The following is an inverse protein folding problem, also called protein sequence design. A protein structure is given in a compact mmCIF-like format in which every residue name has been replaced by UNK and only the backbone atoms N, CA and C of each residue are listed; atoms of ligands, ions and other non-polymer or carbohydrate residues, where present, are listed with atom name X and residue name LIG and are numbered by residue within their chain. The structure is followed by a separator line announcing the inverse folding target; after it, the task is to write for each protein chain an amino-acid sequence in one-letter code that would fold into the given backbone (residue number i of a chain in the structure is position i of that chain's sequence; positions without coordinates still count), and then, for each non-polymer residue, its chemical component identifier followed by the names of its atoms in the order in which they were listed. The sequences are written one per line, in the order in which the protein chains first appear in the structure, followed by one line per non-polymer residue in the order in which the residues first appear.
data_IF_103184997883
#
_entry.id   IF_103184997883
#
_cell.length_a   1.000
_cell.length_b   1.000
_cell.length_c   1.000
_cell.angle_alpha   90.00
_cell.angle_beta   90.00
_cell.angle_gamma   90.00
#
_symmetry.space_group_name_H-M   'P 1'
#
loop_
_entity.id
_entity.type
_entity.pdbx_description
1 polymer ?
#
# COMPACT_ATOMS: atom_id res chain seq x y z
N UNK A 1 2.90 13.37 -14.90
CA UNK A 1 3.18 12.35 -14.30
C UNK A 1 4.15 11.47 -13.75
N UNK A 2 3.90 11.27 -12.65
CA UNK A 2 5.06 10.05 -11.69
C UNK A 2 4.74 9.16 -11.57
N UNK A 3 5.81 8.43 -11.55
CA UNK A 3 6.38 6.53 -11.36
C UNK A 3 6.97 5.85 -9.98
N UNK A 4 6.22 5.37 -9.50
CA UNK A 4 7.31 4.68 -8.18
C UNK A 4 7.50 3.04 -8.19
N UNK A 5 8.18 2.38 -8.00
CA UNK A 5 8.37 1.29 -8.17
C UNK A 5 9.39 0.70 -7.08
N UNK A 6 8.69 0.06 -6.08
CA UNK A 6 10.22 -0.29 -5.04
C UNK A 6 9.44 -1.84 -4.71
N UNK A 7 10.49 -2.39 -4.22
CA UNK A 7 10.29 -3.93 -4.04
C UNK A 7 11.18 -4.42 -2.83
N UNK A 8 10.94 -5.21 -2.00
CA UNK A 8 11.13 -6.33 -1.30
C UNK A 8 11.16 -7.69 -1.12
N UNK A 9 12.22 -8.53 -0.93
CA UNK A 9 11.80 -10.30 -0.88
C UNK A 9 11.45 -10.68 0.83
N UNK A 10 10.31 -10.92 0.57
CA UNK A 10 10.08 -11.29 2.04
C UNK A 10 9.79 -12.76 2.31
N UNK A 11 10.72 -14.03 3.61
CA UNK A 11 11.21 -14.97 3.35
C UNK A 11 10.25 -15.77 3.93
N UNK A 12 8.94 -15.68 3.43
CA UNK A 12 7.70 -16.38 3.97
C UNK A 12 6.93 -16.83 2.51
N UNK A 13 6.42 -17.85 3.12
CA UNK A 13 4.90 -18.21 2.81
C UNK A 13 3.96 -17.29 1.72
N UNK A 14 3.64 -17.76 0.52
CA UNK A 14 3.16 -16.74 -0.55
C UNK A 14 1.43 -16.09 0.39
N UNK A 15 0.77 -17.39 0.82
CA UNK A 15 -0.53 -17.36 2.12
C UNK A 15 0.01 -15.82 2.77
N UNK A 16 0.84 -16.34 3.56
CA UNK A 16 1.30 -15.23 4.66
C UNK A 16 1.44 -14.03 4.35
N UNK A 17 2.62 -13.84 3.18
CA UNK A 17 2.52 -12.17 2.43
C UNK A 17 1.75 -11.86 1.92
N UNK A 18 0.41 -12.17 1.12
CA UNK A 18 -0.71 -11.62 0.46
C UNK A 18 -1.52 -11.37 1.88
N UNK A 19 -1.65 -12.45 2.74
CA UNK A 19 -3.18 -11.90 3.84
C UNK A 19 -2.56 -11.06 5.08
N UNK A 20 -1.49 -11.05 5.06
CA UNK A 20 -1.13 -9.90 6.31
C UNK A 20 -1.09 -8.61 5.86
N UNK A 21 -0.47 -8.87 4.38
CA UNK A 21 -0.10 -7.20 4.03
C UNK A 21 -1.45 -6.63 3.61
N UNK A 22 -2.18 -7.71 3.16
CA UNK A 22 -3.72 -7.01 2.97
C UNK A 22 -4.62 -6.71 4.21
N UNK A 23 -4.09 -7.37 5.10
CA UNK A 23 -5.14 -7.00 6.72
C UNK A 23 -5.23 -5.42 7.08
N UNK A 24 -5.82 -5.03 6.37
CA UNK A 24 -5.84 -3.39 6.42
C UNK A 24 -5.98 -2.92 8.12
N UNK A 25 -6.92 -3.52 8.77
CA UNK A 25 -6.45 -3.00 10.20
C UNK A 25 -5.18 -3.03 10.79
N UNK A 26 -4.56 -3.91 10.51
CA UNK A 26 -3.08 -4.16 10.70
C UNK A 26 -2.35 -2.95 10.26
N UNK A 27 -2.53 -2.15 9.23
CA UNK A 27 -1.49 -0.89 9.04
C UNK A 27 -1.15 0.37 9.49
N UNK A 28 -1.80 0.30 10.98
CA UNK A 28 -2.05 0.92 11.97
C UNK A 28 -0.16 0.48 12.39
N UNK A 29 -0.04 -0.71 12.57
CA UNK A 29 1.10 -1.12 12.75
C UNK A 29 2.46 -1.52 11.66
N UNK A 30 1.58 -1.78 10.49
CA UNK A 30 2.85 -2.47 9.04
C UNK A 30 3.51 -1.20 8.77
N UNK A 31 2.52 0.40 8.29
CA UNK A 31 2.67 1.05 7.88
C UNK A 31 3.48 2.23 8.71
N UNK A 32 4.00 1.66 9.94
CA UNK A 32 4.51 2.47 10.88
C UNK A 32 3.99 3.39 11.88
N UNK A 33 4.28 4.68 11.83
CA UNK A 33 3.23 5.11 12.42
C UNK A 33 2.39 6.55 11.62
N UNK A 34 2.16 6.05 9.99
CA UNK A 34 1.49 6.83 9.48
C UNK A 34 0.10 6.54 9.19
N UNK A 35 -0.33 5.79 9.85
CA UNK A 35 -2.21 5.66 10.24
C UNK A 35 -2.12 5.78 11.80
N UNK A 36 -3.05 6.24 11.64
CA UNK A 36 -3.55 6.34 13.38
C UNK A 36 -4.92 5.19 13.44
N UNK A 37 -5.65 5.56 12.15
CA UNK A 37 -6.81 4.34 12.14
C UNK A 37 -6.80 3.71 10.85
N UNK A 38 -7.03 2.12 10.71
CA UNK A 38 -7.36 1.85 9.37
C UNK A 38 -8.56 0.74 9.13
N UNK A 39 -9.78 0.79 9.05
CA UNK A 39 -11.37 0.72 8.68
C UNK A 39 -11.21 0.36 7.76
N UNK A 40 -11.45 -1.22 7.42
CA UNK A 40 -12.86 -1.67 6.70
C UNK A 40 -13.82 -1.53 6.75
N UNK A 41 -14.56 -1.07 5.74
CA UNK A 41 -15.99 0.09 5.97
C UNK A 41 -17.22 -1.43 5.21
N UNK A 42 -16.39 -1.83 4.56
CA UNK A 42 -17.29 -2.84 3.41
C UNK A 42 -16.41 -3.66 3.01
N UNK A 43 -17.23 -4.97 2.92
CA UNK A 43 -16.32 -5.92 1.89
C UNK A 43 -17.45 -6.98 0.95
N UNK A 44 -17.02 -6.55 -0.52
CA UNK A 44 -17.97 -7.34 -1.24
C UNK A 44 -17.11 -8.25 -2.52
N UNK A 45 -17.22 -9.17 -2.12
CA UNK A 45 -16.28 -10.33 -3.13
C UNK A 45 -14.99 -9.90 -2.55
N UNK A 46 -14.29 -9.30 -3.76
CA UNK A 46 -12.78 -9.29 -3.35
C UNK A 46 -12.30 -7.56 -3.34
N UNK A 47 -13.68 -6.82 -2.85
CA UNK A 47 -13.11 -5.25 -2.90
C UNK A 47 -13.33 -5.10 -1.69
N UNK A 48 -12.71 -4.32 -1.24
CA UNK A 48 -12.59 -4.12 0.33
C UNK A 48 -12.74 -2.19 0.29
N UNK A 49 -13.73 -1.30 0.98
CA UNK A 49 -14.02 -0.55 0.96
C UNK A 49 -13.01 0.20 2.31
N UNK A 50 -12.30 1.03 2.62
CA UNK A 50 -11.42 0.97 4.00
C UNK A 50 -11.19 2.83 4.35
N UNK A 51 -11.65 3.12 5.03
CA UNK A 51 -11.06 4.66 5.51
C UNK A 51 -9.64 4.43 5.90
N UNK A 52 -8.65 5.18 5.89
CA UNK A 52 -7.65 5.35 6.96
C UNK A 52 -7.37 6.52 7.56
N UNK A 53 -6.82 7.21 8.29
CA UNK A 53 -6.76 8.22 8.90
C UNK A 53 -5.17 8.24 9.37
N UNK A 54 -4.55 9.58 9.01
CA UNK A 54 -3.04 9.53 9.12
C UNK A 54 -2.49 10.51 10.21
N UNK A 55 -1.62 10.47 10.82
CA UNK A 55 -1.33 10.96 12.16
C UNK A 55 -1.22 12.18 12.46
N UNK A 56 -1.99 13.00 11.72
CA UNK A 56 -2.33 14.49 11.80
C UNK A 56 -4.01 14.59 12.06
N UNK A 57 -4.59 13.35 11.77
CA UNK A 57 -6.26 13.56 11.68
C UNK A 57 -7.04 13.83 10.62
N UNK A 58 -6.16 13.61 9.49
CA UNK A 58 -6.83 13.63 8.11
C UNK A 58 -7.34 11.68 7.65
N UNK A 59 -8.09 12.15 6.97
CA UNK A 59 -8.94 10.77 6.57
C UNK A 59 -9.11 10.92 5.35
N UNK A 60 -9.22 9.96 4.89
CA UNK A 60 -9.82 9.45 3.82
C UNK A 60 -10.35 8.05 3.46
N UNK A 61 -10.92 8.01 2.21
CA UNK A 61 -11.31 6.35 1.77
C UNK A 61 -10.98 6.03 0.41
N UNK A 62 -10.79 4.76 0.84
CA UNK A 62 -10.02 3.96 -0.81
C UNK A 62 -10.80 2.70 -1.06
N UNK A 63 -10.38 2.17 -1.60
CA UNK A 63 -11.10 0.61 -2.27
C UNK A 63 -9.67 0.17 -2.98
N UNK A 64 -10.24 -1.02 -2.80
CA UNK A 64 -9.19 -2.61 -2.84
C UNK A 64 -9.60 -3.39 -3.37
N UNK A 65 -8.84 -3.98 -4.71
CA UNK A 65 -9.37 -5.30 -4.80
C UNK A 65 -8.37 -6.30 -4.91
N UNK A 66 -9.14 -7.28 -4.70
CA UNK A 66 -7.72 -8.59 -4.09
C UNK A 66 -7.51 -9.62 -5.12
N UNK A 67 -6.89 -9.93 -5.83
CA UNK A 67 -6.49 -10.89 -6.85
C UNK A 67 -5.72 -11.84 -6.31
N UNK A 68 -5.91 -12.91 -5.20
CA UNK A 68 -5.00 -13.49 -4.75
C UNK A 68 -4.76 -14.74 -5.78
N UNK A 69 -5.20 -14.98 -6.22
CA UNK A 69 -5.13 -16.59 -7.51
C UNK A 69 -4.22 -15.42 -8.44
N UNK A 70 -4.23 -13.95 -8.87
CA UNK A 70 -3.54 -13.75 -9.88
C UNK A 70 -2.40 -13.00 -9.81
N UNK A 71 -1.80 -13.27 -7.82
CA UNK A 71 -0.62 -12.44 -7.25
C UNK A 71 -0.44 -11.41 -7.25
N UNK A 72 -1.69 -10.56 -7.23
CA UNK A 72 -1.62 -8.76 -7.19
C UNK A 72 -2.91 -8.56 -6.23
N UNK A 73 -2.83 -7.28 -5.95
CA UNK A 73 -3.89 -6.22 -5.36
C UNK A 73 -3.76 -5.12 -6.08
N UNK A 74 -5.07 -4.31 -6.30
CA UNK A 74 -5.02 -3.02 -6.90
C UNK A 74 -6.18 -2.01 -6.07
N UNK A 75 -5.27 -0.82 -5.94
CA UNK A 75 -6.08 0.08 -4.81
C UNK A 75 -6.17 1.65 -5.40
N UNK A 76 -6.96 2.39 -4.97
CA UNK A 76 -7.18 3.65 -5.53
C UNK A 76 -7.78 4.34 -4.21
N UNK A 77 -7.84 5.82 -4.35
CA UNK A 77 -8.59 6.21 -3.28
C UNK A 77 -9.67 7.00 -4.23
N UNK A 78 -10.55 6.83 -2.88
CA UNK A 78 -11.87 7.20 -3.71
C UNK A 78 -11.97 8.88 -3.54
N UNK A 79 -12.95 9.64 -4.36
CA UNK A 79 -12.89 11.10 -4.56
C UNK A 79 -13.38 11.65 -2.63
N UNK A 80 -12.83 12.74 -2.74
CA UNK A 80 -11.92 13.46 -3.04
C UNK A 80 -10.56 12.98 -3.17
N UNK A 81 -9.83 13.34 -4.34
CA UNK A 81 -8.94 12.61 -4.63
C UNK A 81 -7.81 13.50 -4.57
N UNK A 82 -7.81 14.60 -4.44
CA UNK A 82 -6.84 16.04 -4.01
C UNK A 82 -6.21 15.55 -2.63
N UNK A 83 -4.71 15.38 -2.71
CA UNK A 83 -3.97 16.70 -3.47
C UNK A 83 -3.84 15.78 -5.34
N UNK A 84 -4.06 15.06 -5.37
CA UNK A 84 -3.64 14.02 -6.38
C UNK A 84 -4.96 14.17 -7.29
N UNK A 85 -4.69 14.35 -8.87
CA UNK A 85 -5.64 14.01 -9.47
C UNK A 85 -6.21 12.81 -10.24
N UNK A 86 -5.13 12.18 -10.07
CA UNK A 86 -5.41 10.57 -9.60
C UNK A 86 -3.99 9.74 -9.19
N UNK A 87 -4.61 8.37 -8.52
CA UNK A 87 -3.34 7.61 -8.02
C UNK A 87 -3.64 6.53 -7.80
N UNK A 88 -3.02 6.18 -8.25
CA UNK A 88 -2.96 4.24 -8.90
C UNK A 88 -2.41 3.41 -8.34
N UNK A 89 -2.47 2.47 -7.48
CA UNK A 89 -1.19 1.59 -6.68
C UNK A 89 -1.91 -0.09 -7.17
N UNK A 90 -0.86 -0.36 -7.72
CA UNK A 90 -0.67 -1.78 -7.66
C UNK A 90 0.19 -2.44 -6.63
N UNK A 91 0.26 -3.55 -6.03
CA UNK A 91 0.90 -4.56 -5.29
C UNK A 91 0.96 -5.44 -6.05
N UNK A 92 2.75 -6.35 -6.43
CA UNK A 92 2.32 -7.30 -7.48
C UNK A 92 3.12 -8.56 -5.78
N UNK A 93 2.70 -9.71 -6.28
CA UNK A 93 4.21 -10.87 -5.46
C UNK A 93 4.14 -11.81 -6.40
N UNK A 94 5.51 -11.85 -6.42
CA UNK A 94 6.33 -12.89 -7.79
C UNK A 94 7.16 -13.79 -6.86
N UNK A 95 6.78 -15.19 -6.83
CA UNK A 95 7.65 -15.92 -5.77
C UNK A 95 8.85 -16.56 -6.18
N UNK A 96 10.17 -16.43 -5.93
CA UNK A 96 11.09 -16.39 -5.75
C UNK A 96 11.48 -17.77 -4.91
N UNK A 97 13.06 -18.08 -5.19
CA UNK A 97 13.68 -18.97 -4.41
C UNK A 97 13.80 -19.00 -2.80
N UNK A 98 13.77 -17.73 -2.90
CA UNK A 98 13.96 -17.26 -1.58
C UNK A 98 13.23 -17.04 -0.61
N UNK A 99 11.99 -16.60 -1.26
CA UNK A 99 10.42 -16.39 -0.71
C UNK A 99 9.24 -15.71 -1.52
N UNK A 100 8.77 -14.56 -1.39
CA UNK A 100 8.16 -13.58 -2.20
C UNK A 100 8.18 -12.13 -2.21
N UNK A 101 9.13 -11.69 -3.81
CA UNK A 101 8.99 -10.08 -3.73
C UNK A 101 7.95 -9.48 -4.06
N UNK A 102 7.87 -9.28 -3.15
CA UNK A 102 6.42 -7.79 -2.72
C UNK A 102 7.13 -6.41 -3.28
N UNK A 103 5.89 -5.99 -4.65
CA UNK A 103 6.53 -4.98 -5.44
C UNK A 103 4.94 -3.93 -5.19
N UNK A 104 5.63 -2.77 -4.92
CA UNK A 104 4.81 -1.39 -5.01
C UNK A 104 4.80 -0.88 -6.12
N UNK A 105 3.78 -0.52 -7.11
CA UNK A 105 3.64 0.37 -8.07
C UNK A 105 2.77 1.63 -8.07
N UNK A 106 3.17 2.51 -8.43
CA UNK A 106 2.51 3.72 -7.82
C UNK A 106 2.47 4.84 -9.06
N UNK A 107 1.51 5.11 -9.78
CA UNK A 107 1.62 5.45 -11.01
C UNK A 107 0.67 7.28 -10.62
N UNK A 108 1.21 8.33 -10.51
CA UNK A 108 0.29 9.45 -10.09
C UNK A 108 0.51 10.68 -10.72
N UNK A 109 -0.60 11.70 -10.29
CA UNK A 109 -0.62 13.13 -11.02
C UNK A 109 -0.95 13.87 -9.74
N UNK A 110 0.26 15.03 -9.59
CA UNK A 110 -0.81 16.19 -8.67
C UNK A 110 -1.31 16.70 -8.90
N UNK A 111 -2.47 17.37 -8.12
CA UNK A 111 -3.29 18.66 -8.59
C UNK A 111 -2.19 19.84 -8.69
N UNK A 112 -2.59 20.64 -9.84
CA UNK A 112 -2.16 22.09 -9.87
C UNK A 112 -1.88 22.86 -8.38
N UNK A 113 -2.96 22.01 -7.76
CA UNK A 113 -3.01 23.74 -6.81
C UNK A 113 -2.46 22.95 -5.76
N UNK A 114 -1.65 21.84 -5.55
CA UNK A 114 -1.30 21.12 -4.52
C UNK A 114 -0.03 21.79 -3.96
N UNK A 115 0.50 21.55 -2.83
CA UNK A 115 1.48 22.11 -2.31
C UNK A 115 3.28 21.55 -2.66
N UNK A 116 3.11 20.28 -3.36
CA UNK A 116 4.17 19.60 -3.82
C UNK A 116 3.91 19.27 -4.88
N UNK A 117 4.71 18.99 -5.84
CA UNK A 117 5.13 18.87 -6.90
C UNK A 117 5.51 17.69 -7.34
N UNK A 118 5.07 16.70 -8.59
CA UNK A 118 4.96 14.78 -8.60
C UNK A 118 6.63 14.88 -8.17
N UNK A 119 7.73 15.70 -8.89
CA UNK A 119 8.60 15.34 -8.28
C UNK A 119 9.47 14.95 -6.95
N UNK A 120 8.92 15.92 -6.38
CA UNK A 120 9.07 16.04 -5.22
C UNK A 120 8.07 15.15 -4.34
N UNK A 121 6.62 14.43 -4.96
CA UNK A 121 6.12 13.63 -4.06
C UNK A 121 6.34 11.98 -4.20
N UNK A 122 6.98 12.08 -5.72
CA UNK A 122 7.75 10.91 -6.23
C UNK A 122 8.98 10.52 -5.01
N UNK A 123 9.56 11.42 -4.68
CA UNK A 123 10.83 11.50 -3.63
C UNK A 123 9.81 11.16 -2.53
N UNK A 124 9.10 11.63 -1.62
CA UNK A 124 8.37 11.23 -0.66
C UNK A 124 8.14 9.89 -0.50
N UNK A 125 7.61 9.83 -1.86
CA UNK A 125 6.93 7.61 -1.69
C UNK A 125 8.30 7.18 -2.06
N UNK A 126 8.98 7.43 -2.67
CA UNK A 126 9.66 6.21 -2.78
C UNK A 126 11.01 6.21 -1.17
N UNK A 127 11.25 6.93 -0.68
CA UNK A 127 11.47 7.09 0.74
C UNK A 127 11.38 6.18 2.22
N UNK A 128 9.52 6.55 2.03
CA UNK A 128 8.62 6.22 3.06
C UNK A 128 7.95 4.47 2.40
N UNK A 129 7.61 4.43 1.36
CA UNK A 129 7.82 2.67 0.68
C UNK A 129 9.29 1.93 1.02
N UNK A 130 10.07 2.76 1.03
CA UNK A 130 11.39 1.33 1.41
C UNK A 130 11.33 1.25 2.58
N UNK A 131 10.99 2.59 3.68
CA UNK A 131 10.74 2.35 5.15
C UNK A 131 9.75 1.32 5.52
N UNK A 132 9.07 1.21 4.55
CA UNK A 132 7.57 0.77 4.72
C UNK A 132 7.77 -0.94 4.96
N UNK A 133 8.12 -1.05 3.72
CA UNK A 133 8.47 -2.16 3.12
C UNK A 133 9.18 -3.24 3.83
N UNK A 134 10.83 -2.69 4.40
CA UNK A 134 11.50 -3.19 5.26
C UNK A 134 10.14 -3.50 6.72
N UNK A 135 9.53 -2.65 7.37
CA UNK A 135 8.49 -3.32 8.27
C UNK A 135 7.48 -4.11 8.04
N UNK A 136 6.71 -4.16 6.80
CA UNK A 136 6.25 -5.37 6.40
C UNK A 136 6.92 -6.67 6.26
N UNK A 137 8.48 -6.27 5.72
CA UNK A 137 9.33 -7.65 5.49
C UNK A 137 9.67 -8.29 6.97
N UNK A 138 9.64 -7.37 8.10
CA UNK A 138 10.37 -7.98 9.81
C UNK A 138 9.17 -8.50 9.96
N UNK A 139 7.95 -8.00 9.81
CA UNK A 139 6.59 -8.64 10.75
C UNK A 139 6.00 -9.75 10.31
N UNK A 140 6.03 -9.56 8.37
CA UNK A 140 5.65 -11.15 8.27
C UNK A 140 6.42 -12.38 8.32
N UNK A 141 8.17 -11.85 7.96
CA UNK A 141 8.91 -12.98 8.50
C UNK A 141 9.08 -13.81 9.81
N UNK A 142 8.79 -12.41 10.55
CA UNK A 142 8.43 -13.15 12.29
C UNK A 142 7.27 -14.10 12.72
N UNK A 143 6.29 -13.41 11.95
CA UNK A 143 5.35 -14.29 12.55
C UNK A 143 4.86 -15.52 11.45
N UNK A 144 6.23 -15.96 10.55
CA UNK A 144 5.98 -17.05 9.37
C UNK A 144 6.82 -17.82 10.60
N UNK A 145 7.59 -17.44 11.43
CA UNK A 145 8.49 -18.94 12.11
C UNK A 145 7.86 -19.72 12.75
#
# INVERSE_FOLDING_TARGET
MAHTCNAIVIKAPYEKVFDISNDIPRWTELFGTEYKEATVLKKEGNKLTFRLTDDEGRSWQSFRLLFKEYYFAYAQKLPPEFPFTHMKIIWLYTPTPEGVKMTWIQDFKMDQKAKFTDEQVEGFINKHSQENLKIFKDTIERESK
#
